data_IF_075658084195
#
_entry.id   IF_075658084195
#
_cell.length_a   1.000
_cell.length_b   1.000
_cell.length_c   1.000
_cell.angle_alpha   90.00
_cell.angle_beta   90.00
_cell.angle_gamma   90.00
#
_symmetry.space_group_name_H-M   'P 1'
#
loop_
_entity.id
_entity.type
_entity.pdbx_description
1 polymer ?
#
# COMPACT_ATOMS: atom_id res chain seq x y z
N UNK A 1 8.64 -13.94 -15.76
CA UNK A 1 8.64 -13.09 -14.17
C UNK A 1 8.67 -11.86 -14.56
N UNK A 2 8.14 -10.88 -15.25
CA UNK A 2 8.10 -9.73 -15.41
C UNK A 2 6.62 -9.54 -15.69
N UNK A 3 5.92 -10.02 -16.70
CA UNK A 3 4.24 -10.64 -16.43
C UNK A 3 3.78 -10.42 -15.30
N UNK A 4 3.99 -11.60 -14.64
CA UNK A 4 3.56 -11.74 -13.38
C UNK A 4 3.89 -10.72 -12.40
N UNK A 5 5.18 -10.02 -12.15
CA UNK A 5 5.22 -8.63 -11.90
C UNK A 5 4.56 -7.40 -12.06
N UNK A 6 4.28 -7.29 -13.18
CA UNK A 6 3.05 -6.35 -13.73
C UNK A 6 2.01 -6.68 -13.00
N UNK A 7 1.70 -7.82 -13.01
CA UNK A 7 0.24 -8.85 -12.82
C UNK A 7 0.02 -8.70 -11.33
N UNK A 8 0.63 -8.62 -10.48
CA UNK A 8 0.67 -8.30 -9.08
C UNK A 8 0.84 -6.86 -8.55
N UNK A 9 1.71 -6.20 -9.16
CA UNK A 9 1.47 -4.37 -9.35
C UNK A 9 -0.30 -3.68 -9.44
N UNK A 10 -0.98 -4.47 -10.95
CA UNK A 10 -1.93 -4.59 -11.47
C UNK A 10 -3.29 -4.42 -9.61
N UNK A 11 -2.69 -5.82 -9.53
CA UNK A 11 -3.40 -6.74 -8.74
C UNK A 11 -3.71 -5.64 -7.55
N UNK A 12 -2.19 -5.48 -6.61
CA UNK A 12 -2.23 -4.82 -5.53
C UNK A 12 -2.76 -3.42 -5.57
N UNK A 13 -2.27 -2.93 -6.26
CA UNK A 13 -3.13 -1.20 -6.61
C UNK A 13 -4.52 -1.37 -6.95
N UNK A 14 -5.19 -2.59 -7.45
CA UNK A 14 -6.07 -2.38 -7.56
C UNK A 14 -7.33 -2.85 -6.24
N UNK A 15 -6.99 -3.83 -5.33
CA UNK A 15 -7.45 -3.73 -4.20
C UNK A 15 -7.03 -2.82 -3.18
N UNK A 16 -6.28 -1.87 -2.98
CA UNK A 16 -5.59 -0.76 -2.55
C UNK A 16 -6.46 0.28 -2.93
N UNK A 17 -6.77 0.43 -4.48
CA UNK A 17 -8.00 1.34 -4.74
C UNK A 17 -9.15 1.56 -4.13
N UNK A 18 -9.91 0.05 -4.06
CA UNK A 18 -11.16 -0.39 -3.45
C UNK A 18 -11.11 -0.16 -2.10
N UNK A 19 -9.98 -0.69 -1.47
CA UNK A 19 -9.85 -0.34 -0.24
C UNK A 19 -9.95 0.99 0.24
N UNK A 20 -9.46 1.63 -0.62
CA UNK A 20 -9.22 3.30 -0.14
C UNK A 20 -10.78 4.17 -0.64
N UNK A 21 -11.46 3.44 -1.91
CA UNK A 21 -12.80 4.34 -1.86
C UNK A 21 -13.75 3.50 -0.62
N UNK A 22 -13.30 2.76 0.00
CA UNK A 22 -14.18 1.99 1.13
C UNK A 22 -14.17 3.08 2.37
N UNK A 23 -12.39 3.34 2.11
CA UNK A 23 -12.01 4.35 3.58
C UNK A 23 -12.21 5.80 3.44
N UNK A 24 -12.45 5.81 2.17
CA UNK A 24 -13.43 7.52 2.07
C UNK A 24 -14.57 7.57 1.96
N UNK A 25 -15.58 6.50 1.98
CA UNK A 25 -16.70 6.59 2.35
C UNK A 25 -17.02 6.79 3.64
N UNK A 26 -16.44 5.95 4.53
CA UNK A 26 -16.31 6.18 5.66
C UNK A 26 -15.70 7.60 6.51
N UNK A 27 -14.99 8.06 6.22
CA UNK A 27 -14.27 9.56 6.84
C UNK A 27 -15.23 10.30 5.55
N UNK A 28 -16.09 10.68 4.95
CA UNK A 28 -16.97 11.37 4.35
C UNK A 28 -17.97 10.71 5.24
N UNK A 29 -18.22 9.89 5.91
CA UNK A 29 -19.27 9.63 7.22
C UNK A 29 -20.72 9.22 6.18
N UNK A 30 -20.75 8.33 4.90
CA UNK A 30 -21.10 7.82 4.53
C UNK A 30 -21.69 6.16 4.91
N UNK A 31 -20.14 5.97 5.53
CA UNK A 31 -20.84 4.54 6.33
C UNK A 31 -20.37 4.76 7.66
N UNK A 32 -21.16 4.42 8.23
CA UNK A 32 -20.66 4.39 9.68
C UNK A 32 -19.59 3.95 10.49
N UNK A 33 -19.38 2.49 9.88
CA UNK A 33 -18.54 1.82 10.01
C UNK A 33 -17.86 1.10 8.90
N UNK A 34 -16.94 0.55 9.19
CA UNK A 34 -16.50 -0.68 8.00
C UNK A 34 -16.37 -1.95 7.99
N UNK A 35 -16.75 -2.55 7.37
CA UNK A 35 -17.95 -4.41 7.75
C UNK A 35 -15.98 -5.26 7.82
N UNK A 36 -16.11 -5.72 8.82
CA UNK A 36 -15.03 -6.97 9.22
C UNK A 36 -14.07 -7.69 8.55
N UNK A 37 -14.77 -8.60 7.94
CA UNK A 37 -14.44 -9.33 6.71
C UNK A 37 -13.71 -8.72 6.03
N UNK A 38 -14.85 -8.21 4.87
CA UNK A 38 -14.26 -7.31 3.93
C UNK A 38 -12.76 -6.68 4.21
N UNK A 39 -12.83 -5.59 5.77
CA UNK A 39 -11.54 -5.20 5.85
C UNK A 39 -10.76 -6.40 5.65
N UNK A 40 -10.68 -7.17 6.35
CA UNK A 40 -9.29 -8.51 6.79
C UNK A 40 -9.34 -8.70 4.93
N UNK A 41 -10.06 -9.31 4.45
CA UNK A 41 -9.96 -9.82 3.56
C UNK A 41 -9.09 -8.65 2.39
N UNK A 42 -9.16 -7.37 2.28
CA UNK A 42 -8.77 -6.54 1.43
C UNK A 42 -7.11 -6.71 1.87
N UNK A 43 -7.06 -6.48 3.66
CA UNK A 43 -5.58 -6.63 3.81
C UNK A 43 -4.61 -7.56 3.90
N UNK A 44 -5.59 -8.97 3.63
CA UNK A 44 -4.61 -10.00 3.12
C UNK A 44 -4.37 -10.09 1.84
N UNK A 45 -5.57 -9.52 0.69
CA UNK A 45 -5.13 -9.26 -0.84
C UNK A 45 -3.72 -8.44 -0.60
N UNK A 46 -3.79 -7.38 0.05
CA UNK A 46 -3.27 -6.46 -0.36
C UNK A 46 -1.77 -6.98 0.16
N UNK A 47 -1.30 -7.66 1.26
CA UNK A 47 -0.49 -8.33 2.12
C UNK A 47 0.04 -9.66 0.42
N UNK A 48 -0.53 -10.53 -0.14
CA UNK A 48 -0.47 -11.55 -0.71
C UNK A 48 -0.04 -10.66 -1.79
N UNK A 49 -0.42 -9.36 -2.35
CA UNK A 49 0.17 -8.72 -3.56
C UNK A 49 1.80 -8.07 -3.24
N UNK A 50 1.45 -7.57 -2.16
CA UNK A 50 3.25 -7.04 -1.65
C UNK A 50 3.81 -7.98 -1.76
N UNK A 51 3.88 -8.82 -1.13
CA UNK A 51 4.71 -10.43 -1.48
C UNK A 51 4.64 -10.56 -2.30
N UNK A 52 3.67 -11.09 -3.22
CA UNK A 52 4.55 -11.33 -5.01
C UNK A 52 5.05 -10.47 -5.42
N UNK A 53 4.77 -9.30 -5.68
CA UNK A 53 5.49 -8.22 -6.41
C UNK A 53 6.89 -7.80 -5.36
N UNK A 54 6.90 -8.05 -4.64
CA UNK A 54 8.57 -8.24 -3.72
C UNK A 54 9.25 -9.46 -4.62
N UNK A 55 9.14 -10.90 -4.69
CA UNK A 55 9.48 -12.06 -5.03
C UNK A 55 9.54 -11.53 -6.32
N UNK A 56 8.58 -11.75 -7.81
CA UNK A 56 9.11 -11.36 -8.59
C UNK A 56 9.84 -10.13 -8.81
N UNK A 57 9.58 -9.02 -7.75
CA UNK A 57 10.76 -7.60 -8.33
C UNK A 57 11.89 -8.33 -8.26
N UNK A 58 12.01 -9.44 -6.99
CA UNK A 58 13.60 -9.60 -6.33
C UNK A 58 14.22 -10.52 -7.68
N UNK A 59 13.41 -11.25 -8.13
CA UNK A 59 13.73 -12.24 -9.89
C UNK A 59 14.07 -11.13 -10.74
N UNK A 60 13.49 -9.95 -11.13
CA UNK A 60 13.68 -8.97 -12.06
C UNK A 60 15.12 -8.28 -11.36
N UNK A 61 15.19 -8.40 -10.52
CA UNK A 61 16.41 -7.18 -10.13
C UNK A 61 17.86 -7.89 -9.87
N UNK A 62 18.06 -9.01 -9.87
CA UNK A 62 19.05 -10.35 -9.93
C UNK A 62 20.08 -9.92 -11.05
N UNK A 63 19.82 -10.38 -11.94
CA UNK A 63 20.52 -10.00 -13.21
C UNK A 63 20.70 -8.81 -13.54
N UNK A 64 20.24 -7.96 -13.04
CA UNK A 64 20.99 -6.15 -13.55
C UNK A 64 21.18 -5.78 -12.13
N UNK A 65 21.39 -6.49 -10.91
CA UNK A 65 21.94 -6.02 -9.55
C UNK A 65 23.03 -5.11 -9.28
N UNK A 66 23.62 -5.62 -10.32
CA UNK A 66 25.08 -4.37 -10.14
C UNK A 66 25.31 -2.74 -10.88
N UNK A 67 24.03 -3.18 -11.84
CA UNK A 67 23.77 -1.62 -12.39
C UNK A 67 22.77 -1.09 -11.48
N UNK A 68 21.53 -1.72 -10.32
CA UNK A 68 20.50 -1.31 -10.00
C UNK A 68 20.72 -0.54 -8.73
N UNK A 69 21.87 -1.55 -8.14
CA UNK A 69 22.44 -1.01 -6.74
C UNK A 69 23.45 0.41 -6.73
N UNK A 70 23.93 0.62 -8.01
CA UNK A 70 24.80 1.75 -8.62
C UNK A 70 23.84 2.80 -8.50
N UNK A 71 22.07 2.80 -8.67
CA UNK A 71 21.37 4.13 -9.07
C UNK A 71 20.60 4.40 -7.81
N UNK A 72 21.12 5.51 -7.56
CA UNK A 72 20.27 6.40 -6.18
C UNK A 72 18.48 5.58 -6.36
N UNK A 73 17.94 6.34 -7.53
CA UNK A 73 16.94 6.21 -7.81
C UNK A 73 16.32 5.26 -7.48
N UNK A 74 17.04 4.20 -7.76
CA UNK A 74 16.22 2.53 -7.40
C UNK A 74 16.62 2.42 -5.81
N UNK A 75 17.26 2.73 -4.94
CA UNK A 75 17.45 2.84 -3.85
C UNK A 75 16.87 3.44 -3.46
N UNK A 76 16.04 4.92 -3.51
CA UNK A 76 14.81 5.58 -2.96
C UNK A 76 13.72 4.81 -3.05
N UNK A 77 13.33 4.24 -4.55
CA UNK A 77 12.40 2.70 -4.80
C UNK A 77 12.15 2.01 -4.00
N UNK A 78 13.36 1.14 -3.62
CA UNK A 78 12.90 0.23 -2.43
C UNK A 78 12.90 1.38 -1.16
N UNK A 79 13.15 2.03 -1.05
CA UNK A 79 12.69 2.74 0.34
C UNK A 79 11.16 3.24 0.69
N UNK A 80 10.35 3.66 -0.59
CA UNK A 80 9.36 3.55 -0.75
C UNK A 80 8.48 2.25 -0.72
N UNK A 81 9.30 1.25 -1.23
CA UNK A 81 8.49 -0.14 -0.72
C UNK A 81 8.40 -1.00 0.29
N UNK A 82 9.97 0.21 1.34
CA UNK A 82 10.48 -0.66 2.18
C UNK A 82 8.69 0.20 3.35
N UNK A 83 8.50 1.49 3.09
CA UNK A 83 7.52 2.58 3.63
C UNK A 83 6.07 1.80 3.38
N UNK A 84 6.20 1.25 1.96
CA UNK A 84 4.56 0.36 2.32
C UNK A 84 4.65 -0.88 3.04
N UNK A 85 5.32 -1.49 3.10
CA UNK A 85 5.36 -2.91 3.73
C UNK A 85 5.11 -2.14 5.22
N UNK A 86 5.87 -0.97 5.62
CA UNK A 86 5.61 -0.54 7.69
C UNK A 86 3.87 -0.23 7.04
N UNK A 87 3.63 0.40 6.41
CA UNK A 87 2.29 1.27 6.54
C UNK A 87 1.68 -0.04 6.41
N UNK A 88 1.59 -1.11 5.51
CA UNK A 88 0.60 -2.35 5.64
C UNK A 88 0.36 -2.66 7.32
N UNK A 89 1.78 -3.04 7.95
CA UNK A 89 1.78 -3.40 9.47
C UNK A 89 0.90 -2.18 10.04
N UNK A 90 0.91 -1.00 10.07
CA UNK A 90 0.56 -0.34 10.53
C UNK A 90 -1.40 -0.03 10.94
N UNK A 91 -1.32 0.12 9.23
CA UNK A 91 -2.97 -0.27 8.99
C UNK A 91 -3.28 -1.15 9.55
N UNK A 92 -3.17 -2.41 9.77
CA UNK A 92 -3.69 -3.49 10.33
C UNK A 92 -3.41 -3.72 11.99
N UNK A 93 -2.86 -2.36 12.59
CA UNK A 93 -3.52 -2.35 13.75
C UNK A 93 -4.61 -0.87 13.83
N UNK A 94 -4.53 -0.16 13.16
CA UNK A 94 -5.09 0.73 13.37
C UNK A 94 -6.48 0.62 12.67
N UNK A 95 -6.61 -0.32 11.63
CA UNK A 95 -8.25 -1.29 10.57
C UNK A 95 -9.01 -1.19 12.23
N UNK A 96 -9.02 -1.56 13.18
CA UNK A 96 -9.88 -1.51 14.21
C UNK A 96 -10.94 -0.36 14.65
N UNK A 97 -10.14 1.14 14.49
CA UNK A 97 -10.74 2.40 14.88
C UNK A 97 -12.03 2.40 13.82
N UNK A 98 -11.43 1.96 12.16
CA UNK A 98 -12.60 1.91 11.61
C UNK A 98 -13.31 0.67 11.50
N UNK A 99 -13.27 -0.33 11.97
CA UNK A 99 -14.31 -1.45 12.52
C UNK A 99 -15.17 -1.13 13.84
N UNK A 100 -15.04 -0.36 14.68
CA UNK A 100 -15.59 -0.08 16.10
C UNK A 100 -16.32 1.36 15.83
N UNK A 101 -15.58 2.13 15.38
CA UNK A 101 -16.06 3.88 15.41
C UNK A 101 -16.49 4.59 14.06
N UNK A 102 -17.72 5.19 14.02
CA UNK A 102 -17.60 6.38 12.75
C UNK A 102 -16.52 7.42 12.83
N UNK A 103 -16.06 7.92 11.92
CA UNK A 103 -14.44 8.56 11.66
C UNK A 103 -14.74 10.14 12.86
N UNK A 104 -16.14 10.25 12.65
CA UNK A 104 -16.56 11.68 13.42
C UNK A 104 -16.10 12.01 14.98
N UNK A 105 -16.39 10.18 15.41
CA UNK A 105 -16.51 9.91 17.12
C UNK A 105 -14.61 9.82 17.08
N UNK A 106 -13.62 9.89 16.16
CA UNK A 106 -12.25 9.81 16.43
C UNK A 106 -11.46 10.61 17.11
N UNK A 107 -10.59 10.70 17.92
CA UNK A 107 -9.68 11.91 18.26
C UNK A 107 -8.91 12.26 16.97
N UNK A 108 -8.68 13.52 17.72
CA UNK A 108 -7.87 14.46 16.32
C UNK A 108 -6.36 13.73 15.96
N UNK A 109 -5.94 13.00 17.18
CA UNK A 109 -4.29 12.36 16.86
C UNK A 109 -4.77 10.74 15.91
N UNK A 110 -6.35 10.01 15.79
CA UNK A 110 -6.32 8.87 15.14
C UNK A 110 -6.37 9.36 14.24
N UNK A 111 -7.66 10.42 13.50
CA UNK A 111 -7.59 10.80 12.36
C UNK A 111 -6.69 11.51 11.41
N UNK A 112 -5.40 12.11 12.14
CA UNK A 112 -4.22 12.45 12.04
C UNK A 112 -3.43 11.11 11.58
N UNK A 113 -3.43 10.25 12.34
CA UNK A 113 -3.20 8.83 11.61
C UNK A 113 -3.16 7.96 10.73
N UNK A 114 -4.65 8.26 10.65
CA UNK A 114 -5.44 7.70 9.52
C UNK A 114 -5.13 8.19 8.06
N UNK A 115 -4.98 9.32 8.34
CA UNK A 115 -5.22 10.33 7.06
C UNK A 115 -3.49 10.35 6.53
N UNK A 116 -2.30 10.60 7.25
CA UNK A 116 -1.03 10.44 6.99
C UNK A 116 -0.79 8.76 6.90
N UNK A 117 -1.08 8.00 7.19
CA UNK A 117 -1.07 6.55 6.53
C UNK A 117 -1.42 6.15 5.06
N UNK A 118 -2.72 7.04 5.17
CA UNK A 118 -3.72 6.98 3.82
C UNK A 118 -2.38 7.80 2.43
N UNK A 119 -1.99 8.74 3.08
CA UNK A 119 -1.22 9.96 2.27
C UNK A 119 0.62 9.09 1.82
N UNK A 120 0.82 9.12 2.61
CA UNK A 120 2.04 8.43 2.97
C UNK A 120 2.28 6.98 1.71
N UNK A 121 0.86 6.32 2.24
CA UNK A 121 0.91 5.21 0.87
C UNK A 121 0.46 5.15 -0.27
N UNK A 122 -0.34 6.35 -0.26
CA UNK A 122 -0.50 6.93 -1.87
C UNK A 122 0.74 7.45 -2.53
N UNK A 123 1.68 8.33 -2.05
CA UNK A 123 2.90 9.10 -2.04
C UNK A 123 3.66 7.93 -3.00
N UNK A 124 3.37 6.92 -1.85
CA UNK A 124 5.10 5.73 -1.79
C UNK A 124 4.67 4.96 -3.32
N UNK A 125 3.16 4.42 -3.13
CA UNK A 125 3.07 3.85 -4.84
C UNK A 125 3.12 5.18 -6.35
N UNK A 126 2.48 5.92 -5.86
CA UNK A 126 3.24 6.62 -7.09
C UNK A 126 4.81 6.72 -7.58
N UNK A 127 5.23 7.64 -6.39
CA UNK A 127 6.82 7.52 -6.80
C UNK A 127 7.59 6.62 -6.93
N UNK A 128 7.23 5.09 -5.91
CA UNK A 128 7.96 3.77 -6.44
C UNK A 128 7.82 3.37 -7.97
N UNK A 129 6.12 3.70 -8.18
CA UNK A 129 6.08 3.10 -9.62
C UNK A 129 6.29 4.01 -11.02
N UNK A 130 6.65 5.59 -10.50
CA UNK A 130 7.01 6.42 -11.38
C UNK A 130 8.57 6.35 -11.49
N UNK A 131 9.61 5.86 -10.23
CA UNK A 131 10.61 5.54 -10.46
C UNK A 131 10.83 4.58 -11.34
N UNK A 132 10.39 3.37 -11.36
CA UNK A 132 10.44 2.57 -11.65
C UNK A 132 10.18 1.94 -13.35
N UNK A 133 9.34 3.16 -13.38
CA UNK A 133 9.11 3.48 -15.19
C UNK A 133 9.89 4.46 -16.06
N UNK A 134 10.76 4.95 -14.84
CA UNK A 134 12.03 5.88 -15.72
C UNK A 134 13.00 5.22 -15.57
N UNK A 135 13.28 4.21 -15.06
CA UNK A 135 14.62 3.43 -15.14
C UNK A 135 14.77 1.87 -15.93
N UNK A 136 13.33 1.86 -16.20
CA UNK A 136 13.61 0.27 -16.92
C UNK A 136 12.51 1.03 -18.40
#
# INVERSE_FOLDING_TARGET
>A
MLVLHILSFGFVLGITAIADKDAFLWLRGKKRVLERKTLRNYHLMIWLGLISLTISGFYLFYPMRLFLLSNLLFDVKLLFVAILFANAILIGRLMNLALTRPFAALTRNEKLSLVLSGAISAFSWFCASAIALWIF
#
